data_IF_317069659138
#
_entry.id   IF_317069659138
#
_cell.length_a   1.000
_cell.length_b   1.000
_cell.length_c   1.000
_cell.angle_alpha   90.00
_cell.angle_beta   90.00
_cell.angle_gamma   90.00
#
_symmetry.space_group_name_H-M   'P 1'
#
loop_
_entity.id
_entity.type
_entity.pdbx_description
1 polymer ?
#
# COMPACT_ATOMS: atom_id res chain seq x y z
N UNK A 1 -8.42 -0.81 -4.67
CA UNK A 1 -8.13 -0.12 -4.58
C UNK A 1 -6.85 0.09 -6.34
N UNK A 2 -6.15 -0.31 -5.61
CA UNK A 2 -4.60 -0.39 -6.43
C UNK A 2 -5.28 -0.99 -7.82
N UNK A 3 -6.18 -2.35 -8.03
CA UNK A 3 -6.35 -3.01 -8.99
C UNK A 3 -7.39 -1.91 -9.74
N UNK A 4 -8.08 -1.12 -9.20
CA UNK A 4 -8.79 -0.37 -9.94
C UNK A 4 -8.46 0.76 -10.85
N UNK A 5 -7.36 1.45 -10.61
CA UNK A 5 -6.56 1.69 -11.02
C UNK A 5 -5.87 1.26 -12.21
N UNK A 6 -4.97 0.31 -11.41
CA UNK A 6 -4.03 -0.64 -12.47
C UNK A 6 -4.19 -1.31 -13.70
N UNK A 7 -5.24 -1.39 -13.60
CA UNK A 7 -6.25 -2.29 -14.23
C UNK A 7 -7.02 -1.24 -15.66
N UNK A 8 -7.67 -0.11 -15.01
CA UNK A 8 -8.20 1.38 -16.07
C UNK A 8 -6.63 2.08 -16.68
N UNK A 9 -5.31 2.25 -15.87
CA UNK A 9 -4.37 2.56 -16.60
C UNK A 9 -4.16 1.49 -18.10
N UNK A 10 -3.94 0.46 -17.42
CA UNK A 10 -3.55 -0.51 -18.50
C UNK A 10 -4.61 -0.60 -20.00
N UNK A 11 -6.18 -0.64 -19.61
CA UNK A 11 -7.10 -0.23 -20.73
C UNK A 11 -6.90 1.06 -20.96
N UNK A 12 -6.51 1.72 -20.70
CA UNK A 12 -6.43 3.45 -21.46
C UNK A 12 -5.05 3.30 -22.17
N UNK A 13 -3.81 2.68 -21.47
CA UNK A 13 -2.86 2.85 -22.33
C UNK A 13 -2.88 2.46 -23.66
N UNK A 14 -3.66 0.79 -23.31
CA UNK A 14 -4.24 -0.05 -24.67
C UNK A 14 -4.53 0.49 -25.60
N UNK A 15 -5.86 1.39 -25.34
CA UNK A 15 -6.80 2.21 -25.91
C UNK A 15 -6.21 3.00 -26.83
N UNK A 16 -5.35 3.69 -26.11
CA UNK A 16 -5.27 5.09 -26.53
C UNK A 16 -3.13 5.22 -27.13
N UNK A 17 -2.99 4.23 -27.21
CA UNK A 17 -1.44 3.92 -28.39
C UNK A 17 -0.24 4.57 -27.33
N UNK A 18 -1.07 4.35 -25.74
CA UNK A 18 0.42 4.30 -24.66
C UNK A 18 1.67 3.47 -24.69
N UNK A 19 2.32 3.76 -23.96
CA UNK A 19 3.46 2.93 -23.85
C UNK A 19 3.12 1.70 -22.93
N UNK A 20 3.92 0.35 -23.52
CA UNK A 20 3.70 -0.97 -23.55
C UNK A 20 4.93 -1.70 -23.46
N UNK A 21 5.27 -2.56 -22.75
CA UNK A 21 4.26 -3.16 -21.71
C UNK A 21 3.99 -2.07 -20.59
N UNK A 22 3.44 -2.78 -19.61
CA UNK A 22 2.68 -1.91 -18.45
C UNK A 22 3.40 -2.88 -17.49
N UNK A 23 4.18 -2.29 -16.34
CA UNK A 23 4.32 -3.13 -15.19
C UNK A 23 4.39 -2.57 -13.78
N UNK A 24 4.13 -3.80 -13.01
CA UNK A 24 3.59 -3.64 -11.89
C UNK A 24 4.51 -2.87 -11.02
N UNK A 25 3.99 -1.77 -10.37
CA UNK A 25 4.67 -0.69 -9.20
C UNK A 25 4.63 -0.86 -7.89
N UNK A 26 3.56 -2.02 -7.40
CA UNK A 26 3.74 -2.31 -6.04
C UNK A 26 4.97 -2.87 -5.62
N UNK A 27 5.80 -3.55 -5.92
CA UNK A 27 7.21 -3.31 -5.17
C UNK A 27 7.72 -2.57 -4.63
N UNK A 28 8.57 -2.00 -3.65
CA UNK A 28 9.55 -0.95 -3.43
C UNK A 28 10.87 -1.83 -4.29
N UNK A 29 11.13 -2.79 -3.67
CA UNK A 29 12.46 -3.22 -4.16
C UNK A 29 12.32 -3.35 -5.78
N UNK A 30 11.63 -3.93 -6.10
CA UNK A 30 11.52 -4.07 -7.87
C UNK A 30 11.43 -2.73 -8.40
N UNK A 31 10.33 -1.32 -8.00
CA UNK A 31 10.64 0.04 -8.37
C UNK A 31 12.53 0.34 -8.07
N UNK A 32 12.62 0.55 -6.77
CA UNK A 32 14.62 0.74 -6.70
C UNK A 32 15.65 -0.11 -7.38
N UNK A 33 15.04 -1.17 -7.94
CA UNK A 33 15.60 -1.62 -9.09
C UNK A 33 16.04 -1.49 -10.41
N UNK A 34 14.33 -0.99 -10.67
CA UNK A 34 13.75 -0.46 -12.33
C UNK A 34 14.91 0.73 -12.31
N UNK A 35 14.92 1.97 -10.89
CA UNK A 35 15.13 3.30 -11.20
C UNK A 35 17.01 3.49 -11.22
N UNK A 36 17.52 1.78 -10.50
CA UNK A 36 19.08 2.27 -10.83
C UNK A 36 19.19 1.52 -12.37
N UNK A 37 18.78 0.31 -12.91
CA UNK A 37 19.18 -0.24 -14.28
C UNK A 37 18.22 0.25 -15.36
N UNK A 38 17.04 0.83 -15.33
CA UNK A 38 16.39 1.52 -16.12
C UNK A 38 15.79 3.20 -16.24
N UNK A 39 16.51 3.75 -16.00
CA UNK A 39 16.55 5.47 -15.82
C UNK A 39 15.61 6.08 -16.66
N UNK A 40 15.93 5.30 -17.99
CA UNK A 40 15.39 6.35 -18.92
C UNK A 40 14.11 5.14 -19.54
N UNK A 41 13.59 4.29 -18.74
CA UNK A 41 12.25 3.68 -19.27
C UNK A 41 11.27 3.96 -18.11
N UNK A 42 11.34 5.52 -17.28
CA UNK A 42 10.71 5.06 -15.46
C UNK A 42 9.20 5.18 -15.93
N UNK A 43 8.59 5.85 -17.61
CA UNK A 43 7.36 5.63 -17.82
C UNK A 43 6.40 4.24 -18.34
N UNK A 44 7.76 2.91 -17.93
CA UNK A 44 6.88 1.69 -18.10
C UNK A 44 6.28 1.20 -17.07
N UNK A 45 7.00 1.19 -15.96
CA UNK A 45 6.10 0.90 -14.67
C UNK A 45 4.92 1.91 -14.56
N UNK A 46 3.84 1.08 -13.82
CA UNK A 46 2.08 1.68 -13.62
C UNK A 46 2.74 3.17 -12.83
N UNK A 47 1.99 3.82 -12.94
CA UNK A 47 1.40 5.14 -12.14
C UNK A 47 0.95 4.97 -10.93
N UNK A 48 0.17 3.87 -10.72
CA UNK A 48 -0.22 3.25 -9.86
C UNK A 48 0.79 3.71 -7.96
N UNK A 49 0.17 4.28 -7.00
CA UNK A 49 0.61 3.63 -6.08
C UNK A 49 0.65 2.57 -5.62
N UNK A 50 1.24 1.57 -4.58
CA UNK A 50 0.83 0.58 -3.62
C UNK A 50 -0.22 0.25 -2.83
N UNK A 51 -0.67 -0.54 -2.48
CA UNK A 51 -1.61 -1.00 -1.79
C UNK A 51 -1.55 0.04 -0.20
N UNK A 52 -0.65 -0.19 0.35
CA UNK A 52 -0.60 0.60 1.72
C UNK A 52 -0.52 2.40 1.64
N UNK A 53 0.66 2.68 0.80
CA UNK A 53 0.11 4.28 0.48
C UNK A 53 -0.88 4.84 -0.51
N UNK A 54 -2.01 3.60 -0.95
CA UNK A 54 -3.23 4.63 -1.41
C UNK A 54 -4.13 4.04 -0.41
N UNK A 55 -4.00 3.27 0.73
CA UNK A 55 -4.70 2.82 1.81
C UNK A 55 -4.54 4.26 2.67
N UNK A 56 -3.33 4.60 2.70
CA UNK A 56 -2.88 5.89 3.87
C UNK A 56 -3.12 7.15 3.27
N UNK A 57 -3.50 7.45 1.56
CA UNK A 57 -4.02 8.58 1.09
C UNK A 57 -5.53 8.50 1.36
N UNK A 58 -5.99 7.82 1.33
CA UNK A 58 -7.43 7.48 1.52
C UNK A 58 -7.62 7.57 2.87
N UNK A 59 -7.02 7.48 4.09
CA UNK A 59 -6.90 7.08 5.29
C UNK A 59 -7.24 8.71 5.62
N UNK A 60 -6.14 9.24 5.31
CA UNK A 60 -5.51 10.68 5.47
C UNK A 60 -6.52 11.78 5.07
N UNK A 61 -7.54 11.29 3.88
CA UNK A 61 -7.77 12.42 3.27
C UNK A 61 -9.83 11.77 3.26
N UNK A 62 -10.20 10.37 2.58
CA UNK A 62 -11.77 10.28 3.28
C UNK A 62 -12.16 10.28 4.11
N UNK A 63 -11.17 9.02 4.95
CA UNK A 63 -11.76 8.77 6.17
C UNK A 63 -11.83 9.73 8.01
N UNK A 64 -10.63 10.52 7.22
CA UNK A 64 -10.37 11.87 8.40
C UNK A 64 -11.81 13.06 8.07
N UNK A 65 -11.74 13.23 6.82
CA UNK A 65 -12.85 14.03 6.66
C UNK A 65 -14.28 13.35 6.80
N UNK A 66 -14.45 12.08 6.50
CA UNK A 66 -15.56 11.34 6.81
C UNK A 66 -15.94 11.48 8.70
N UNK A 67 -14.86 11.17 9.36
CA UNK A 67 -15.18 11.16 10.83
C UNK A 67 -14.31 12.64 11.14
N UNK A 68 -14.73 14.19 10.80
CA UNK A 68 -14.05 15.35 11.50
C UNK A 68 -13.38 15.47 11.92
N UNK A 69 -11.59 14.46 11.79
CA UNK A 69 -10.74 14.50 12.19
C UNK A 69 -9.54 15.00 11.15
N UNK A 70 -8.91 16.17 11.76
CA UNK A 70 -7.39 16.64 11.34
C UNK A 70 -6.66 15.49 10.76
N UNK A 71 -6.57 16.10 9.52
CA UNK A 71 -5.46 14.83 8.46
C UNK A 71 -3.91 15.08 9.43
N UNK A 72 -3.79 15.83 10.15
CA UNK A 72 -2.46 16.08 11.05
C UNK A 72 -2.39 14.89 12.04
N UNK A 73 -3.65 15.18 12.76
CA UNK A 73 -3.85 14.17 14.49
C UNK A 73 -4.33 12.46 13.50
N UNK A 74 -4.07 12.09 12.86
CA UNK A 74 -4.00 10.52 11.75
C UNK A 74 -2.64 10.17 11.63
N UNK A 75 -2.24 9.26 12.38
CA UNK A 75 -1.33 8.15 12.42
C UNK A 75 -1.71 6.72 11.60
N UNK A 76 -1.32 6.97 10.85
CA UNK A 76 -1.58 5.35 9.82
C UNK A 76 0.15 4.72 10.04
N UNK A 77 -0.34 3.76 10.67
CA UNK A 77 0.43 2.18 10.66
C UNK A 77 0.22 1.24 9.51
N UNK A 78 1.00 0.99 9.13
CA UNK A 78 1.54 -0.43 8.45
C UNK A 78 1.90 -1.72 9.08
N UNK A 79 1.75 -2.85 9.05
CA UNK A 79 1.69 -4.06 9.38
C UNK A 79 2.59 -5.21 8.48
N UNK A 80 3.90 -5.34 8.11
CA UNK A 80 4.46 -5.24 6.27
C UNK A 80 5.03 -7.02 6.83
N UNK A 81 5.11 -8.09 5.91
CA UNK A 81 5.84 -8.60 5.68
C UNK A 81 7.17 -8.07 4.87
N UNK A 82 7.49 -7.05 4.55
CA UNK A 82 8.58 -6.39 3.45
C UNK A 82 9.29 -5.51 4.96
N UNK A 83 10.58 -5.44 4.96
CA UNK A 83 10.79 -4.27 5.28
C UNK A 83 11.91 -2.99 4.05
N UNK A 84 11.64 -2.98 2.58
CA UNK A 84 11.59 -2.22 1.69
C UNK A 84 10.23 -1.37 1.82
N UNK A 85 9.48 -1.83 2.11
CA UNK A 85 7.41 -0.96 2.77
C UNK A 85 8.20 -0.03 3.46
N UNK A 86 9.41 0.35 4.75
CA UNK A 86 9.61 1.24 5.80
C UNK A 86 10.60 2.32 4.82
N UNK A 87 10.90 1.83 3.49
CA UNK A 87 12.16 3.25 2.58
C UNK A 87 10.68 3.22 1.92
N UNK A 88 9.78 2.58 1.17
CA UNK A 88 8.58 3.47 0.21
C UNK A 88 8.03 4.44 1.32
N UNK A 89 7.14 4.18 2.41
CA UNK A 89 6.81 5.22 3.31
C UNK A 89 7.82 6.65 3.63
N UNK A 90 9.12 6.39 3.11
CA UNK A 90 9.79 7.31 3.70
C UNK A 90 10.01 8.20 2.68
N UNK A 91 9.71 7.64 1.19
CA UNK A 91 9.86 8.61 0.02
C UNK A 91 9.32 10.33 0.39
N UNK A 92 9.90 11.28 0.02
CA UNK A 92 9.28 12.85 0.51
C UNK A 92 7.94 12.89 -0.44
N UNK A 93 8.19 12.10 -1.92
CA UNK A 93 7.37 12.29 -2.70
C UNK A 93 5.85 11.40 -2.25
N UNK A 94 5.73 11.38 -1.72
CA UNK A 94 4.46 9.57 -0.92
C UNK A 94 3.72 10.36 0.34
N UNK A 95 2.90 11.33 0.13
CA UNK A 95 2.23 11.98 1.01
C UNK A 95 1.17 13.46 0.24
N UNK A 96 0.65 14.29 1.09
CA UNK A 96 -0.06 15.44 0.54
C UNK A 96 -0.51 16.34 2.13
N UNK A 97 -0.25 17.78 1.24
CA UNK A 97 -0.42 18.40 2.24
C UNK A 97 0.32 18.78 3.36
N UNK A 98 1.98 18.13 3.78
CA UNK A 98 2.63 18.30 4.16
C UNK A 98 3.05 16.70 5.29
N UNK A 99 1.88 16.05 5.56
CA UNK A 99 1.55 14.84 5.82
C UNK A 99 1.75 13.82 5.03
N UNK A 100 2.66 12.50 5.56
CA UNK A 100 2.74 11.07 4.84
C UNK A 100 1.69 10.74 4.63
N UNK A 101 1.81 10.16 3.42
CA UNK A 101 0.47 8.49 3.27
C UNK A 101 0.75 7.59 4.22
N UNK A 102 1.76 7.12 5.04
CA UNK A 102 1.99 6.20 5.54
C UNK A 102 2.82 6.72 6.73
N UNK A 103 2.53 6.55 8.02
CA UNK A 103 3.43 7.41 9.13
C UNK A 103 4.86 6.20 9.81
N UNK A 104 4.30 4.98 9.89
CA UNK A 104 5.07 4.13 10.52
C UNK A 104 4.73 2.89 9.49
N UNK A 105 5.94 2.13 9.46
CA UNK A 105 5.75 0.71 9.22
C UNK A 105 6.46 -0.33 10.10
N UNK A 106 5.50 -0.97 10.66
CA UNK A 106 5.98 -2.46 11.32
C UNK A 106 5.90 -3.70 10.62
N UNK A 107 6.95 -4.82 11.05
CA UNK A 107 6.98 -6.05 10.08
C UNK A 107 6.31 -7.01 11.11
N UNK A 108 6.19 -7.67 10.21
CA UNK A 108 5.50 -9.13 10.75
C UNK A 108 6.03 -9.07 12.45
N UNK A 109 7.61 -8.86 11.83
CA UNK A 109 8.11 -10.05 13.59
C UNK A 109 8.32 -8.87 14.17
N UNK A 110 7.94 -7.48 14.08
CA UNK A 110 8.41 -6.37 15.36
C UNK A 110 6.72 -6.43 16.02
N UNK A 111 5.73 -6.38 15.15
CA UNK A 111 4.53 -6.74 15.75
C UNK A 111 4.41 -7.91 16.48
N UNK A 112 4.69 -8.93 16.19
CA UNK A 112 4.90 -10.20 16.93
C UNK A 112 5.51 -10.34 18.36
N UNK A 113 7.01 -9.51 18.30
CA UNK A 113 7.54 -9.19 19.57
C UNK A 113 6.47 -8.03 20.59
N UNK A 114 5.46 -7.06 19.97
CA UNK A 114 5.08 -5.72 20.85
C UNK A 114 3.96 -7.26 21.61
N UNK A 115 3.12 -7.90 20.82
CA UNK A 115 2.43 -8.72 21.46
C UNK A 115 2.77 -9.47 22.68
N UNK A 116 3.94 -10.07 22.43
CA UNK A 116 4.64 -10.60 23.45
C UNK A 116 4.93 -9.69 24.95
N UNK A 117 5.62 -8.66 24.58
CA UNK A 117 6.25 -7.70 25.52
C UNK A 117 4.80 -7.00 25.77
N UNK A 118 3.12 -6.82 25.49
CA UNK A 118 2.33 -6.01 25.90
C UNK A 118 1.75 -7.40 27.05
N UNK A 119 2.41 -8.35 26.97
CA UNK A 119 1.96 -10.08 27.56
C UNK A 119 0.52 -10.86 27.39
N UNK A 120 0.15 -10.23 25.57
CA UNK A 120 -0.98 -10.97 25.15
C UNK A 120 -0.78 -12.51 24.88
N UNK A 121 -2.14 -13.13 25.06
CA UNK A 121 -1.53 -14.50 24.67
C UNK A 121 -2.74 -14.82 23.21
N UNK A 122 -1.94 -14.70 22.03
CA UNK A 122 -2.50 -14.40 21.09
C UNK A 122 -3.48 -15.54 20.31
N UNK A 123 -2.66 -17.04 21.11
CA UNK A 123 -3.72 -18.42 20.46
C UNK A 123 -4.97 -17.98 21.39
N UNK A 124 -5.28 -17.34 22.20
CA UNK A 124 -6.80 -17.52 23.15
C UNK A 124 -7.56 -15.73 22.90
N UNK A 125 -7.19 -15.13 21.72
CA UNK A 125 -7.93 -14.00 21.56
C UNK A 125 -9.01 -14.75 20.45
N UNK A 126 -10.27 -13.91 20.63
CA UNK A 126 -11.67 -14.27 19.94
C UNK A 126 -11.42 -13.11 18.29
N UNK A 127 -12.17 -13.78 17.76
CA UNK A 127 -11.90 -13.25 16.44
C UNK A 127 -12.94 -12.50 16.42
N UNK A 128 -12.84 -10.62 16.11
CA UNK A 128 -13.36 -9.77 15.49
C UNK A 128 -13.41 -9.45 13.99
N UNK A 129 -14.48 -9.04 14.05
CA UNK A 129 -14.39 -8.05 12.18
C UNK A 129 -13.44 -6.57 12.55
N UNK A 130 -13.23 -6.34 11.36
CA UNK A 130 -12.39 -5.39 10.99
C UNK A 130 -12.99 -3.91 11.09
N UNK A 131 -12.35 -2.68 11.20
CA UNK A 131 -13.42 -1.47 10.77
C UNK A 131 -14.11 -0.93 9.28
N UNK A 132 -15.47 -0.54 9.29
CA UNK A 132 -16.01 0.15 8.49
C UNK A 132 -15.94 1.54 8.54
N UNK A 133 -15.65 2.18 7.06
CA UNK A 133 -15.58 1.49 6.20
C UNK A 133 -14.15 0.89 5.23
N UNK A 134 -13.17 1.41 5.78
CA UNK A 134 -12.04 0.91 5.12
C UNK A 134 -11.24 -0.55 5.68
N UNK A 135 -11.81 -1.29 6.40
CA UNK A 135 -11.24 -2.80 6.84
C UNK A 135 -12.05 -3.93 5.94
N UNK A 136 -12.67 -3.24 4.88
CA UNK A 136 -13.33 -4.43 3.93
C UNK A 136 -12.01 -4.85 2.78
N UNK A 137 -11.89 -5.93 2.39
CA UNK A 137 -11.19 -6.10 1.88
C UNK A 137 -12.30 -7.94 0.94
N UNK A 138 -12.13 -7.75 -0.01
CA UNK A 138 -12.29 -8.58 -1.55
C UNK A 138 -11.27 -10.15 -1.76
N UNK A 139 -11.80 -11.31 -1.85
CA UNK A 139 -10.72 -12.30 -2.25
C UNK A 139 -9.76 -11.60 -3.32
N UNK A 140 -10.05 -11.11 -3.77
CA UNK A 140 -8.50 -10.17 -4.94
C UNK A 140 -7.36 -9.76 -4.37
N UNK A 141 -7.94 -9.42 -2.89
CA UNK A 141 -6.98 -8.57 -2.44
C UNK A 141 -6.23 -9.61 -1.45
N UNK A 142 -6.90 -11.24 -1.12
CA UNK A 142 -6.37 -12.01 0.12
C UNK A 142 -5.18 -12.64 -0.62
N UNK A 143 -5.13 -12.79 -2.16
CA UNK A 143 -4.04 -13.44 -2.51
C UNK A 143 -2.49 -12.44 -3.37
N UNK A 144 -2.74 -11.12 -3.04
CA UNK A 144 -2.19 -10.06 -3.23
C UNK A 144 -0.44 -10.63 -2.38
N UNK A 145 -0.50 -11.03 -1.61
CA UNK A 145 0.92 -11.96 -0.63
C UNK A 145 1.73 -12.99 -1.69
N UNK A 146 0.73 -13.48 -2.62
CA UNK A 146 1.55 -14.61 -3.39
C UNK A 146 1.91 -13.78 -4.53
N UNK A 147 2.87 -15.29 -5.04
CA UNK A 147 3.84 -14.18 -6.52
C UNK A 147 2.21 -14.36 -7.22
N UNK A 148 2.59 -13.69 -8.49
CA UNK A 148 1.54 -13.16 -9.26
C UNK A 148 0.13 -13.15 -8.80
N UNK A 149 -0.18 -12.60 -7.78
CA UNK A 149 -1.83 -12.41 -7.22
C UNK A 149 -1.91 -11.07 -7.37
N UNK A 150 -1.06 -10.57 -7.43
CA UNK A 150 -1.08 -8.75 -8.33
C UNK A 150 -1.83 -8.87 -9.67
N UNK A 151 -1.19 -9.51 -10.38
CA UNK A 151 -1.46 -9.82 -11.90
C UNK A 151 -2.45 -10.58 -11.79
N UNK A 152 -3.26 -11.15 -11.01
CA UNK A 152 -4.42 -12.48 -11.42
C UNK A 152 -5.21 -11.22 -10.58
N UNK A 153 -5.45 -10.60 -9.65
CA UNK A 153 -6.63 -9.98 -8.91
C UNK A 153 -6.97 -8.48 -10.25
#
# INVERSE_FOLDING_TARGET
LTIMEEASEFVHRLEHGGKLPILTSCCPGWVKFFEHQFSDMLDIPSSCKSPHEMFGAVAKTYLAQKMDIDPEKTVVVSVMPCVAKKYEAARPELGHGGTKDVDLVITTRELAQMIREAGIDFNTLQNQDFDNPLGESTGASVIFGATGGVMEA
#
